data_IF_891383871385
#
_entry.id   IF_891383871385
#
_cell.length_a   1.000
_cell.length_b   1.000
_cell.length_c   1.000
_cell.angle_alpha   90.00
_cell.angle_beta   90.00
_cell.angle_gamma   90.00
#
_symmetry.space_group_name_H-M   'P 1'
#
loop_
_entity.id
_entity.type
_entity.pdbx_description
1 polymer ?
#
# COMPACT_ATOMS: atom_id res chain seq x y z
N UNK A 1 16.58 -4.45 -14.25
CA UNK A 1 16.03 -3.02 -14.79
C UNK A 1 15.63 -2.16 -13.84
N UNK A 2 16.38 -0.79 -14.14
CA UNK A 2 15.95 0.43 -13.30
C UNK A 2 14.42 0.89 -13.57
N UNK A 3 13.40 1.13 -12.38
CA UNK A 3 12.30 1.38 -12.81
C UNK A 3 12.23 2.65 -13.98
N UNK A 4 13.13 3.33 -14.43
CA UNK A 4 12.90 4.18 -15.89
C UNK A 4 12.63 3.31 -17.06
N UNK A 5 13.83 2.36 -17.36
CA UNK A 5 14.05 1.35 -18.04
C UNK A 5 12.63 0.56 -18.16
N UNK A 6 11.69 0.21 -17.30
CA UNK A 6 10.90 -0.48 -16.90
C UNK A 6 9.75 0.39 -17.92
N UNK A 7 9.69 1.82 -17.65
CA UNK A 7 8.49 2.58 -17.77
C UNK A 7 9.16 2.40 -19.70
N UNK A 8 9.63 2.70 -19.72
CA UNK A 8 10.18 2.99 -21.54
C UNK A 8 9.71 1.70 -22.20
N UNK A 9 10.25 0.70 -21.66
CA UNK A 9 10.11 -0.71 -22.35
C UNK A 9 8.49 -0.57 -22.21
N UNK A 10 7.74 -0.61 -21.29
CA UNK A 10 6.00 -0.55 -21.43
C UNK A 10 6.09 0.24 -22.61
N UNK A 11 6.27 1.56 -22.76
CA UNK A 11 5.83 2.62 -23.59
C UNK A 11 6.19 1.50 -25.02
N UNK A 12 7.36 1.45 -25.45
CA UNK A 12 7.84 0.65 -26.50
C UNK A 12 6.85 -0.97 -27.13
N UNK A 13 6.81 -1.46 -26.18
CA UNK A 13 5.93 -2.44 -26.42
C UNK A 13 4.52 -2.37 -26.71
N UNK A 14 4.08 -1.23 -25.68
CA UNK A 14 2.55 -1.01 -26.34
C UNK A 14 2.33 -0.32 -27.37
N UNK A 15 3.54 0.15 -28.27
CA UNK A 15 3.65 0.16 -30.03
C UNK A 15 4.33 -0.70 -30.43
N UNK A 16 5.05 -2.03 -29.98
CA UNK A 16 5.19 -3.23 -30.86
C UNK A 16 4.07 -3.86 -30.93
N UNK A 17 3.20 -4.43 -30.05
CA UNK A 17 2.25 -5.00 -30.09
C UNK A 17 0.92 -4.36 -30.18
N UNK A 18 0.62 -3.16 -30.31
CA UNK A 18 -0.64 -2.42 -30.30
C UNK A 18 -1.51 -2.89 -29.31
N UNK A 19 -1.29 -2.80 -28.09
CA UNK A 19 -1.94 -2.83 -26.85
C UNK A 19 -2.66 -1.33 -26.92
N UNK A 20 -3.61 -1.47 -26.38
CA UNK A 20 -4.26 -0.47 -25.68
C UNK A 20 -4.60 0.89 -26.55
N UNK A 21 -5.19 0.11 -27.79
CA UNK A 21 -5.04 1.30 -29.61
C UNK A 21 -6.57 0.97 -29.89
N UNK A 22 -7.27 0.66 -29.21
CA UNK A 22 -8.92 0.22 -29.36
C UNK A 22 -9.26 2.08 -29.82
N UNK A 23 -9.87 2.10 -30.59
CA UNK A 23 -10.38 3.85 -30.73
C UNK A 23 -9.65 5.07 -29.95
N UNK A 24 -10.22 6.56 -30.09
CA UNK A 24 -9.83 7.38 -29.99
C UNK A 24 -10.00 7.75 -28.33
N UNK A 25 -10.48 6.74 -27.53
CA UNK A 25 -10.54 6.89 -25.84
C UNK A 25 -11.19 5.65 -25.41
N UNK A 26 -10.54 4.49 -25.65
CA UNK A 26 -10.37 3.30 -24.98
C UNK A 26 -10.29 3.39 -23.84
N UNK A 27 -11.61 2.95 -22.78
CA UNK A 27 -11.81 2.22 -21.99
C UNK A 27 -11.33 1.02 -21.41
N UNK A 28 -10.20 0.47 -20.80
CA UNK A 28 -10.36 -1.19 -20.85
C UNK A 28 -10.61 -1.53 -19.23
N UNK A 29 -11.31 -2.32 -19.05
CA UNK A 29 -11.06 -2.85 -17.82
C UNK A 29 -9.46 -3.97 -17.14
N UNK A 30 -9.07 -3.75 -16.28
CA UNK A 30 -8.07 -3.92 -15.82
C UNK A 30 -7.76 -5.49 -15.88
N UNK A 31 -8.65 -5.99 -15.62
CA UNK A 31 -8.99 -7.56 -15.93
C UNK A 31 -8.28 -8.07 -17.91
N UNK A 32 -8.91 -7.13 -18.61
CA UNK A 32 -8.99 -7.07 -19.75
C UNK A 32 -7.79 -7.07 -20.52
N UNK A 33 -7.12 -6.20 -19.68
CA UNK A 33 -5.88 -5.65 -20.09
C UNK A 33 -5.06 -6.65 -19.77
N UNK A 34 -5.13 -7.16 -18.32
CA UNK A 34 -4.06 -8.47 -17.95
C UNK A 34 -3.87 -9.59 -19.21
N UNK A 35 -5.78 -10.08 -19.21
CA UNK A 35 -5.67 -11.49 -20.13
C UNK A 35 -5.15 -10.70 -21.57
N UNK A 36 -4.91 -10.00 -21.97
CA UNK A 36 -4.07 -9.42 -22.71
C UNK A 36 -2.87 -9.16 -23.39
N UNK A 37 -2.33 -9.00 -22.37
CA UNK A 37 -0.55 -9.01 -22.06
C UNK A 37 -0.53 -10.24 -21.28
N UNK A 38 -1.47 -11.16 -20.85
CA UNK A 38 -0.70 -12.81 -20.78
C UNK A 38 -0.96 -13.32 -22.03
N UNK A 39 -1.40 -12.93 -23.22
CA UNK A 39 -1.79 -13.46 -24.24
C UNK A 39 -0.58 -13.02 -25.44
N UNK A 40 0.09 -12.01 -25.10
CA UNK A 40 0.89 -11.47 -25.94
C UNK A 40 2.44 -12.21 -25.30
N UNK A 41 2.49 -12.26 -24.19
CA UNK A 41 3.72 -12.78 -22.95
C UNK A 41 3.71 -14.27 -23.68
N UNK A 42 2.38 -14.91 -23.90
CA UNK A 42 2.51 -16.75 -24.29
C UNK A 42 3.03 -16.73 -25.60
N UNK A 43 2.40 -15.39 -26.30
CA UNK A 43 3.10 -16.46 -28.08
C UNK A 43 4.35 -15.48 -28.02
N UNK A 44 4.54 -14.77 -27.28
CA UNK A 44 5.74 -14.08 -27.19
C UNK A 44 7.12 -15.75 -26.80
N UNK A 45 6.45 -16.03 -25.98
CA UNK A 45 7.96 -17.11 -25.63
C UNK A 45 8.57 -17.93 -26.44
N UNK A 46 7.78 -18.47 -27.70
CA UNK A 46 8.65 -18.83 -28.86
C UNK A 46 9.86 -18.31 -30.03
N UNK A 47 9.86 -16.59 -29.48
CA UNK A 47 10.03 -15.30 -30.32
C UNK A 47 12.06 -15.15 -29.35
N UNK A 48 12.60 -14.13 -29.81
CA UNK A 48 14.03 -13.88 -29.62
C UNK A 48 13.83 -12.77 -28.77
N UNK A 49 12.77 -12.05 -28.30
CA UNK A 49 11.89 -11.40 -27.31
C UNK A 49 11.88 -11.84 -25.81
N UNK A 50 12.80 -11.98 -25.08
CA UNK A 50 12.28 -11.95 -23.87
C UNK A 50 10.90 -11.18 -23.26
N UNK A 51 10.07 -11.09 -23.18
CA UNK A 51 8.94 -10.23 -22.91
C UNK A 51 8.40 -10.60 -21.30
N UNK A 52 8.28 -10.13 -20.81
CA UNK A 52 7.71 -10.35 -19.61
C UNK A 52 6.09 -9.45 -19.15
N UNK A 53 5.21 -10.66 -18.11
CA UNK A 53 4.50 -9.98 -18.22
C UNK A 53 4.30 -8.18 -17.81
N UNK A 54 5.09 -8.03 -16.51
CA UNK A 54 5.41 -6.22 -16.32
C UNK A 54 6.13 -5.55 -17.37
N UNK A 55 6.48 -6.37 -18.31
CA UNK A 55 6.56 -4.89 -19.66
C UNK A 55 5.55 -4.69 -20.81
N UNK A 56 4.27 -5.86 -20.23
CA UNK A 56 3.08 -5.48 -20.92
C UNK A 56 2.15 -4.83 -20.10
N UNK A 57 2.24 -4.30 -18.85
CA UNK A 57 1.57 -3.39 -18.58
C UNK A 57 1.10 -2.59 -19.28
N UNK A 58 -0.44 -1.42 -18.72
CA UNK A 58 -0.46 -0.14 -19.33
C UNK A 58 1.26 0.61 -19.25
N UNK A 59 1.20 1.93 -19.91
CA UNK A 59 2.65 2.02 -19.72
C UNK A 59 2.07 3.58 -18.97
N UNK A 60 3.18 4.33 -18.18
CA UNK A 60 2.70 5.38 -17.16
C UNK A 60 2.09 6.91 -18.05
N UNK A 61 2.28 6.90 -19.38
CA UNK A 61 1.22 7.84 -20.13
C UNK A 61 -0.26 7.23 -20.21
N UNK A 62 -0.94 6.01 -19.62
CA UNK A 62 -2.35 6.04 -19.71
C UNK A 62 -2.52 6.25 -17.89
N UNK A 63 -4.05 6.67 -18.48
CA UNK A 63 -4.76 6.89 -17.10
C UNK A 63 -5.34 6.28 -16.81
N UNK A 64 -5.49 5.91 -15.57
CA UNK A 64 -6.18 4.88 -14.63
C UNK A 64 -7.37 5.58 -13.75
N UNK A 65 -7.99 4.91 -14.60
CA UNK A 65 -9.72 5.36 -13.85
C UNK A 65 -10.02 4.16 -12.60
N UNK A 66 -10.09 4.35 -11.04
CA UNK A 66 -10.31 3.53 -10.23
C UNK A 66 -11.81 3.40 -9.59
N UNK A 67 -12.42 3.02 -9.50
CA UNK A 67 -14.12 2.37 -9.40
C UNK A 67 -14.25 1.64 -7.72
N UNK A 68 -14.63 1.91 -6.95
CA UNK A 68 -14.40 1.48 -5.84
C UNK A 68 -15.65 1.05 -5.23
N UNK A 69 -15.77 -0.46 -4.91
CA UNK A 69 -17.13 -1.23 -4.61
C UNK A 69 -17.47 -1.25 -2.97
N UNK A 70 -18.20 -0.47 -2.51
CA UNK A 70 -18.55 -0.22 -1.23
C UNK A 70 -19.37 -1.27 -1.21
N UNK A 71 -18.98 -1.97 0.03
CA UNK A 71 -20.36 -3.11 0.32
C UNK A 71 -20.93 -2.24 1.47
N UNK A 72 -22.38 -1.56 1.66
CA UNK A 72 -22.88 -1.78 2.60
C UNK A 72 -23.39 -2.63 3.70
N UNK A 73 -22.87 -2.66 4.36
CA UNK A 73 -22.88 -4.10 5.58
C UNK A 73 -24.32 -3.47 6.31
N UNK A 74 -25.33 -4.56 5.76
CA UNK A 74 -26.62 -3.87 6.76
C UNK A 74 -27.01 -4.98 7.59
N UNK A 75 -27.27 -4.72 8.85
CA UNK A 75 -27.15 -5.71 9.50
C UNK A 75 -28.30 -7.64 9.24
N UNK A 76 -27.84 -7.99 9.74
CA UNK A 76 -28.10 -9.65 9.61
C UNK A 76 -29.77 -9.67 8.68
N UNK A 77 -29.53 -10.14 7.59
CA UNK A 77 -30.41 -10.72 6.93
C UNK A 77 -31.21 -9.84 5.66
N UNK A 78 -30.18 -8.87 4.85
CA UNK A 78 -30.69 -8.30 3.93
C UNK A 78 -29.87 -7.60 2.67
N UNK A 79 -29.86 -8.25 1.66
CA UNK A 79 -29.06 -8.33 0.02
C UNK A 79 -28.22 -6.73 0.30
N UNK A 80 -26.58 -7.10 0.43
CA UNK A 80 -25.63 -6.00 0.43
C UNK A 80 -25.42 -5.24 -0.69
N UNK A 81 -26.49 -3.82 -0.89
CA UNK A 81 -26.18 -2.44 -1.72
C UNK A 81 -24.34 -2.63 -2.08
N UNK A 82 -24.26 -3.13 -3.66
CA UNK A 82 -23.13 -2.82 -3.38
C UNK A 82 -23.37 -0.89 -4.53
N UNK A 83 -22.51 -0.68 -3.95
CA UNK A 83 -22.31 1.12 -4.82
C UNK A 83 -20.82 1.02 -5.47
N UNK A 84 -20.81 1.60 -6.74
CA UNK A 84 -19.93 1.68 -7.39
C UNK A 84 -19.44 3.19 -6.92
N UNK A 85 -18.18 3.51 -6.83
CA UNK A 85 -17.55 5.01 -6.43
C UNK A 85 -17.05 5.07 -7.44
N UNK A 86 -16.74 6.35 -7.92
CA UNK A 86 -15.27 6.78 -8.42
C UNK A 86 -14.46 7.27 -7.02
N UNK A 87 -12.78 7.11 -7.37
CA UNK A 87 -11.86 7.47 -6.40
C UNK A 87 -12.23 8.56 -5.46
N UNK A 88 -12.46 9.38 -6.63
CA UNK A 88 -12.96 11.14 -6.24
C UNK A 88 -13.83 10.75 -5.55
N UNK A 89 -15.28 10.25 -5.52
CA UNK A 89 -16.47 10.11 -3.87
C UNK A 89 -15.90 10.09 -3.17
N UNK A 90 -14.73 9.40 -2.55
CA UNK A 90 -14.06 9.03 -1.45
C UNK A 90 -13.47 10.13 -0.78
N UNK A 91 -14.10 9.96 1.02
CA UNK A 91 -13.60 11.25 1.52
C UNK A 91 -12.74 11.66 1.70
N UNK A 92 -12.05 12.26 2.27
CA UNK A 92 -10.79 12.84 2.39
C UNK A 92 -9.93 11.87 3.27
N UNK A 93 -10.21 11.69 4.36
CA UNK A 93 -9.61 10.55 5.51
C UNK A 93 -9.42 9.40 4.35
N UNK A 94 -10.23 8.93 3.70
CA UNK A 94 -10.57 7.28 2.85
C UNK A 94 -9.29 7.37 1.66
N UNK A 95 -9.87 8.68 1.05
CA UNK A 95 -8.28 9.19 0.32
C UNK A 95 -6.83 9.09 0.48
N UNK A 96 -7.03 9.95 1.74
CA UNK A 96 -5.12 10.16 2.13
C UNK A 96 -4.95 8.52 2.73
N UNK A 97 -5.67 7.29 3.41
CA UNK A 97 -5.43 5.88 3.73
C UNK A 97 -4.92 5.60 2.74
N UNK A 98 -5.54 5.63 1.37
CA UNK A 98 -5.44 5.08 0.17
C UNK A 98 -4.24 5.20 -0.48
N UNK A 99 -3.93 6.46 -0.13
CA UNK A 99 -2.26 7.10 -1.06
C UNK A 99 -1.28 7.31 -0.03
N UNK A 100 -1.60 6.74 1.37
CA UNK A 100 -0.35 6.72 2.26
C UNK A 100 -0.27 4.92 2.29
N UNK A 101 -1.35 4.29 2.52
CA UNK A 101 -0.65 2.53 2.38
C UNK A 101 -0.07 2.43 0.63
N UNK A 102 -0.54 2.95 -0.46
CA UNK A 102 -0.25 2.78 -1.68
C UNK A 102 1.48 3.35 -1.87
N UNK A 103 1.78 4.79 -1.65
CA UNK A 103 2.64 5.06 -1.17
C UNK A 103 3.66 3.79 -0.59
N UNK A 104 3.81 3.37 0.47
CA UNK A 104 4.18 2.90 1.38
C UNK A 104 4.70 1.41 0.79
N UNK A 105 3.77 0.54 0.53
CA UNK A 105 3.55 -0.15 -0.56
C UNK A 105 4.40 -0.16 -2.22
N UNK A 106 4.50 0.72 -2.52
CA UNK A 106 5.05 1.38 -3.61
C UNK A 106 6.57 1.40 -2.98
N UNK A 107 7.20 2.49 -2.47
CA UNK A 107 8.48 1.97 -1.52
C UNK A 107 9.52 0.94 -1.09
N UNK A 108 8.50 -0.29 -0.56
CA UNK A 108 8.65 -1.33 0.05
C UNK A 108 9.16 -2.15 -1.34
N UNK A 109 7.92 -2.21 -1.98
CA UNK A 109 8.44 -3.06 -3.45
C UNK A 109 9.66 -2.46 -4.52
N UNK A 110 9.62 -1.28 -4.27
CA UNK A 110 11.14 -0.96 -4.77
C UNK A 110 12.20 -1.49 -4.15
N UNK A 111 12.41 -0.90 -2.62
CA UNK A 111 13.29 -1.59 -2.03
C UNK A 111 13.76 -3.03 -2.74
N UNK A 112 12.49 -3.74 -1.72
CA UNK A 112 13.01 -5.47 -2.46
C UNK A 112 13.30 -5.39 -3.90
N UNK A 113 12.70 -5.57 -5.07
CA UNK A 113 12.98 -4.86 -6.37
C UNK A 113 14.73 -4.80 -6.53
N UNK A 114 15.40 -3.69 -5.76
CA UNK A 114 16.65 -3.52 -5.82
C UNK A 114 17.14 -4.43 -5.12
N UNK A 115 16.76 -4.91 -4.01
CA UNK A 115 17.67 -6.25 -3.21
C UNK A 115 17.67 -7.87 -4.04
N UNK A 116 16.80 -7.71 -4.97
CA UNK A 116 16.69 -9.14 -5.62
C UNK A 116 17.28 -9.22 -6.77
N UNK A 117 17.22 -8.43 -7.44
CA UNK A 117 18.10 -8.41 -8.72
C UNK A 117 19.08 -8.77 -8.75
N UNK A 118 19.83 -7.91 -7.44
CA UNK A 118 21.33 -8.11 -7.54
C UNK A 118 21.82 -9.75 -7.24
N UNK A 119 21.23 -10.51 -6.90
CA UNK A 119 21.54 -11.86 -6.77
C UNK A 119 21.14 -12.43 -7.44
N UNK A 120 20.68 -12.22 -8.27
CA UNK A 120 20.91 -12.73 -10.16
C UNK A 120 21.86 -12.17 -11.05
N UNK A 121 22.26 -11.30 -10.82
CA UNK A 121 24.00 -10.58 -11.37
C UNK A 121 24.94 -11.07 -11.11
N UNK A 122 25.68 -12.20 -10.73
CA UNK A 122 26.73 -12.68 -10.71
C UNK A 122 27.80 -12.86 -11.79
N UNK A 123 28.12 -11.81 -11.98
CA UNK A 123 29.42 -11.47 -13.16
C UNK A 123 29.85 -10.66 -12.23
N UNK A 124 31.34 -11.20 -11.79
CA UNK A 124 32.27 -10.99 -10.50
C UNK A 124 32.96 -9.18 -10.79
N UNK A 125 33.04 -8.43 -12.23
CA UNK A 125 33.70 -7.39 -12.88
C UNK A 125 32.95 -5.69 -12.51
N UNK A 126 31.71 -5.78 -12.03
CA UNK A 126 31.53 -4.40 -11.26
C UNK A 126 31.79 -4.12 -9.93
N UNK A 127 32.07 -3.51 -9.51
CA UNK A 127 32.00 -2.76 -7.60
C UNK A 127 31.11 -1.94 -7.45
N UNK A 128 30.37 -1.98 -7.97
CA UNK A 128 28.81 -1.28 -7.22
C UNK A 128 28.36 -2.53 -6.46
N UNK A 129 28.64 -1.99 -4.71
CA UNK A 129 27.98 -2.39 -3.93
C UNK A 129 26.50 -2.34 -3.68
N UNK A 130 25.67 -2.72 -4.60
CA UNK A 130 24.05 -2.60 -4.14
C UNK A 130 24.01 -2.84 -3.37
N UNK A 131 23.10 -2.05 -2.04
CA UNK A 131 22.97 -2.37 -0.60
C UNK A 131 21.83 -3.09 -0.57
N UNK A 132 21.81 -4.48 -0.03
CA UNK A 132 20.73 -5.20 0.26
C UNK A 132 20.24 -4.99 1.79
N UNK A 133 18.99 -4.19 1.55
CA UNK A 133 18.34 -4.22 2.69
C UNK A 133 17.22 -5.89 3.02
N UNK A 134 18.03 -6.19 4.32
CA UNK A 134 16.85 -7.63 4.85
C UNK A 134 15.61 -7.13 5.86
N UNK A 135 15.84 -6.16 6.32
CA UNK A 135 15.27 -5.48 7.52
C UNK A 135 14.76 -4.21 7.23
N UNK A 136 13.64 -3.25 7.19
CA UNK A 136 13.45 -2.27 6.80
C UNK A 136 12.49 -1.38 8.03
N UNK A 137 12.97 -0.43 8.61
CA UNK A 137 12.37 0.22 9.44
C UNK A 137 11.70 1.33 9.01
N UNK A 138 10.45 1.35 9.14
CA UNK A 138 9.52 2.46 8.71
C UNK A 138 8.57 3.38 9.88
N UNK A 139 9.10 4.63 9.54
CA UNK A 139 8.47 5.53 11.15
C UNK A 139 7.53 6.39 10.41
N UNK A 140 6.28 6.41 11.12
CA UNK A 140 4.79 6.98 10.35
C UNK A 140 4.50 7.86 11.64
N UNK A 141 4.87 9.55 11.35
CA UNK A 141 4.67 10.09 11.63
C UNK A 141 3.36 11.19 11.84
N UNK A 142 2.57 11.21 13.00
CA UNK A 142 1.00 11.65 13.17
C UNK A 142 0.59 11.23 11.66
N UNK A 143 0.31 10.56 10.75
CA UNK A 143 0.12 10.07 9.34
C UNK A 143 -1.94 10.33 9.53
N UNK A 144 -2.24 10.43 11.00
CA UNK A 144 -3.53 9.82 11.02
C UNK A 144 -4.38 11.36 11.16
N UNK A 145 -3.71 12.34 11.31
CA UNK A 145 -3.94 13.65 11.46
C UNK A 145 -5.36 14.07 11.08
N UNK A 146 -5.75 13.76 9.62
CA UNK A 146 -6.76 14.08 8.98
C UNK A 146 -8.26 12.83 8.75
N UNK A 147 -7.35 11.99 9.67
CA UNK A 147 -8.52 10.77 9.73
C UNK A 147 -9.83 11.16 10.46
N UNK A 148 -11.07 10.37 9.81
CA UNK A 148 -11.72 9.82 10.93
C UNK A 148 -11.53 9.29 12.10
N UNK A 149 -12.30 9.08 13.33
CA UNK A 149 -11.68 8.54 14.43
C UNK A 149 -11.71 6.63 14.11
N UNK A 150 -12.75 6.57 13.60
CA UNK A 150 -12.80 5.53 12.80
C UNK A 150 -11.95 4.55 12.15
N UNK A 151 -11.04 5.54 11.30
CA UNK A 151 -10.25 4.91 10.04
C UNK A 151 -8.94 5.24 10.95
N UNK A 152 -8.87 5.95 11.99
CA UNK A 152 -7.55 5.95 12.67
C UNK A 152 -7.55 4.88 13.42
N UNK A 153 -8.79 3.90 14.13
CA UNK A 153 -8.86 2.68 14.67
C UNK A 153 -8.36 1.78 13.49
N UNK A 154 -8.89 1.86 12.53
CA UNK A 154 -8.97 0.51 11.33
C UNK A 154 -6.88 0.34 10.65
N UNK A 155 -6.43 1.95 11.32
CA UNK A 155 -5.19 2.37 9.97
C UNK A 155 -4.20 1.57 10.09
N UNK A 156 -3.78 1.05 11.65
CA UNK A 156 -2.79 -0.42 11.17
C UNK A 156 -3.09 -1.14 11.01
N UNK A 157 -4.35 -1.78 10.88
CA UNK A 157 -4.90 -3.16 10.16
C UNK A 157 -4.86 -2.86 8.89
N UNK A 158 -5.19 -1.71 8.06
CA UNK A 158 -5.12 -1.51 6.89
C UNK A 158 -3.26 -1.79 6.27
N UNK A 159 -2.61 -1.03 6.89
CA UNK A 159 -1.13 -1.40 6.57
C UNK A 159 -0.86 -2.54 6.95
N UNK A 160 -1.29 -3.29 7.66
CA UNK A 160 -0.68 -4.95 8.05
C UNK A 160 -1.40 -5.49 7.11
N UNK A 161 -2.17 -5.39 6.62
CA UNK A 161 -3.01 -6.80 6.01
C UNK A 161 -2.14 -5.92 4.53
N UNK A 162 -1.86 -4.99 4.15
CA UNK A 162 -1.21 -4.65 2.98
C UNK A 162 0.05 -4.87 2.69
N UNK A 163 1.02 -5.02 3.67
CA UNK A 163 2.23 -5.72 4.10
C UNK A 163 2.44 -7.06 4.01
N UNK A 164 1.08 -7.87 4.22
CA UNK A 164 0.83 -9.10 4.57
C UNK A 164 0.18 -9.52 3.09
N UNK A 165 0.20 -9.31 1.98
CA UNK A 165 -0.53 -8.94 0.91
C UNK A 165 0.73 -9.29 0.14
N UNK A 166 1.77 -8.57 0.38
CA UNK A 166 3.29 -8.74 -0.32
C UNK A 166 4.05 -9.48 -0.44
N UNK A 167 4.60 -10.61 -1.37
CA UNK A 167 5.44 -11.86 -1.32
C UNK A 167 6.69 -10.69 -1.25
N UNK A 168 7.96 -10.24 -0.78
CA UNK A 168 8.73 -9.96 -0.41
C UNK A 168 9.75 -11.33 -0.97
N UNK A 169 11.05 -10.37 -1.83
CA UNK A 169 12.01 -11.83 -2.31
C UNK A 169 13.26 -11.67 -1.52
N UNK A 170 13.33 -10.51 -0.97
CA UNK A 170 14.52 -10.06 -0.57
C UNK A 170 14.45 -9.58 1.61
N UNK A 171 13.62 -8.75 1.23
CA UNK A 171 13.13 -8.22 2.87
C UNK A 171 12.48 -9.46 3.30
N UNK A 172 12.94 -9.55 4.39
CA UNK A 172 13.50 -10.43 5.69
C UNK A 172 11.88 -10.52 6.82
N UNK A 173 12.37 -8.91 6.98
CA UNK A 173 11.42 -8.53 8.44
C UNK A 173 11.54 -6.68 8.08
N UNK A 174 10.17 -6.24 8.22
CA UNK A 174 9.37 -4.80 8.43
C UNK A 174 9.16 -4.05 10.61
N UNK A 175 9.80 -3.25 10.47
CA UNK A 175 9.71 -2.99 11.48
C UNK A 175 8.73 -1.55 11.20
N UNK A 176 7.42 -1.28 11.87
CA UNK A 176 6.74 -0.03 12.17
C UNK A 176 6.48 0.43 13.12
N UNK A 177 6.99 1.83 13.33
CA UNK A 177 7.07 2.74 14.39
C UNK A 177 5.92 3.80 13.82
N UNK A 178 4.79 3.94 14.98
CA UNK A 178 4.20 4.49 14.89
C UNK A 178 4.31 6.08 15.92
N UNK A 179 4.37 7.11 15.65
CA UNK A 179 4.47 8.23 16.27
C UNK A 179 3.03 8.95 16.26
N UNK A 180 2.44 9.13 17.59
CA UNK A 180 0.73 9.50 17.56
C UNK A 180 0.59 10.10 18.97
N UNK A 181 -0.65 11.12 18.75
CA UNK A 181 -1.45 11.89 19.64
C UNK A 181 -2.74 11.06 19.67
N UNK A 182 -2.96 10.11 18.48
CA UNK A 182 -4.17 9.78 18.78
C UNK A 182 -4.45 8.68 19.84
N UNK A 183 -5.50 8.31 20.31
CA UNK A 183 -5.84 7.41 21.19
C UNK A 183 -6.63 5.93 20.73
N UNK A 184 -7.16 6.46 19.59
CA UNK A 184 -7.75 5.31 18.81
C UNK A 184 -6.93 4.82 18.20
N UNK A 185 -5.73 5.09 17.83
CA UNK A 185 -4.43 4.08 17.10
C UNK A 185 -4.10 3.16 18.12
N UNK A 186 -4.26 3.51 19.61
CA UNK A 186 -3.25 3.09 20.88
C UNK A 186 -4.26 2.08 21.04
N UNK A 187 -5.98 2.48 21.00
CA UNK A 187 -6.86 1.36 21.40
C UNK A 187 -6.61 -0.08 20.89
N UNK A 188 -6.01 -0.06 19.62
CA UNK A 188 -5.58 -1.21 18.37
C UNK A 188 -4.26 -2.14 18.93
N UNK A 189 -3.33 -1.32 19.65
CA UNK A 189 -2.29 -1.93 20.25
C UNK A 189 -1.99 -2.06 21.59
N UNK A 190 -1.42 -3.72 22.08
CA UNK A 190 -1.68 -3.86 23.80
C UNK A 190 -0.45 -3.03 23.58
N UNK A 191 -0.65 -2.89 25.45
CA UNK A 191 0.21 -2.14 26.45
C UNK A 191 2.03 -1.71 25.75
N UNK A 192 2.31 -3.28 25.86
CA UNK A 192 3.64 -3.72 25.83
C UNK A 192 4.59 -3.22 24.60
N UNK A 193 3.70 -2.99 23.47
CA UNK A 193 3.91 -2.20 22.17
C UNK A 193 3.76 -0.82 22.49
N UNK A 194 3.54 0.07 23.26
CA UNK A 194 3.62 1.47 23.36
C UNK A 194 4.60 1.85 24.08
N UNK A 195 5.42 3.22 23.39
CA UNK A 195 6.16 3.79 24.47
C UNK A 195 5.29 5.30 24.71
N UNK A 196 5.63 5.50 25.82
CA UNK A 196 4.69 7.02 26.16
C UNK A 196 6.51 7.58 26.87
N UNK A 197 6.77 8.45 26.00
CA UNK A 197 7.86 9.61 26.30
C UNK A 197 7.56 10.57 27.54
N UNK A 198 6.40 10.68 28.32
CA UNK A 198 6.46 11.33 29.82
C UNK A 198 6.52 10.10 30.96
N UNK A 199 6.96 11.28 31.61
CA UNK A 199 8.16 10.37 32.96
C UNK A 199 6.85 9.50 33.84
N UNK A 200 5.40 9.89 33.52
CA UNK A 200 4.91 8.98 34.35
C UNK A 200 3.85 7.48 33.70
N UNK A 201 4.92 6.38 34.65
CA UNK A 201 4.14 5.67 33.97
C UNK A 201 2.82 5.39 34.27
N UNK A 202 2.49 5.31 33.52
CA UNK A 202 0.64 4.87 33.18
C UNK A 202 0.29 3.73 33.42
N UNK A 203 -0.10 2.79 34.59
CA UNK A 203 -0.41 1.42 34.67
C UNK A 203 -2.30 1.15 34.05
N UNK A 204 -1.96 1.36 32.67
CA UNK A 204 -3.24 1.16 32.14
C UNK A 204 -3.23 0.30 31.09
N UNK A 205 -4.26 -0.63 30.56
CA UNK A 205 -4.37 -1.75 29.32
C UNK A 205 -4.41 -0.69 28.39
N UNK A 206 -4.08 -0.45 26.70
CA UNK A 206 -4.87 0.55 26.16
C UNK A 206 -5.41 -0.54 24.86
N UNK A 207 -5.28 -2.14 24.88
CA UNK A 207 -5.87 -2.64 24.18
C UNK A 207 -7.70 -2.60 24.16
N UNK A 208 -8.19 -2.53 23.59
CA UNK A 208 -9.51 -2.59 23.63
C UNK A 208 -10.41 -1.97 24.75
N UNK A 209 -9.39 -1.04 25.75
CA UNK A 209 -9.81 0.03 26.82
C UNK A 209 -10.53 1.00 26.24
N UNK A 210 -11.16 1.78 27.27
CA UNK A 210 -11.92 2.77 26.81
C UNK A 210 -11.50 4.22 26.27
N UNK A 211 -11.79 4.30 25.46
CA UNK A 211 -10.90 5.82 24.82
C UNK A 211 -10.89 7.15 25.50
N UNK A 212 -12.29 6.82 26.42
CA UNK A 212 -12.04 8.24 27.51
C UNK A 212 -11.02 7.97 28.44
N UNK A 213 -11.09 6.82 29.33
CA UNK A 213 -9.96 6.56 30.14
C UNK A 213 -8.66 6.83 29.61
N UNK A 214 -8.52 6.51 28.48
CA UNK A 214 -7.12 6.78 27.82
C UNK A 214 -6.97 8.25 27.61
N UNK A 215 -7.73 8.62 27.28
CA UNK A 215 -7.71 10.26 26.77
C UNK A 215 -7.19 10.69 28.26
N UNK A 216 -8.17 10.58 29.20
CA UNK A 216 -7.56 11.15 30.69
C UNK A 216 -6.35 10.78 31.24
N UNK A 217 -6.17 9.50 31.22
CA UNK A 217 -4.77 8.92 31.74
C UNK A 217 -3.63 9.35 30.99
N UNK A 218 -3.75 9.05 29.78
CA UNK A 218 -2.53 9.40 28.25
C UNK A 218 -2.34 10.40 28.14
N UNK A 219 -3.55 11.32 27.63
CA UNK A 219 -3.45 12.80 26.99
C UNK A 219 -3.68 14.01 27.90
N UNK A 220 -3.32 13.82 29.59
CA UNK A 220 -3.57 14.52 30.31
C UNK A 220 -4.70 15.86 30.29
N UNK A 221 -5.81 15.45 29.26
CA UNK A 221 -7.31 16.40 29.39
C UNK A 221 -7.88 16.19 30.70
N UNK A 222 -7.99 17.27 31.34
CA UNK A 222 -8.66 17.93 32.40
C UNK A 222 -9.77 17.04 31.90
N UNK A 223 -10.84 16.66 32.75
CA UNK A 223 -12.17 16.38 32.32
C UNK A 223 -12.82 18.08 32.27
N UNK A 224 -13.25 18.39 31.16
CA UNK A 224 -14.31 19.56 31.09
C UNK A 224 -15.67 18.86 30.96
N UNK A 225 -16.10 19.33 31.78
CA UNK A 225 -17.11 18.86 31.72
C UNK A 225 -18.05 20.38 31.51
N UNK A 226 -18.20 20.10 30.04
CA UNK A 226 -19.06 21.35 29.34
C UNK A 226 -20.80 21.57 29.38
#
# INVERSE_FOLDING_TARGET
TSHVTLKLRRCLFKLKFDLYTHGERAIYKLDDAFKDAERVCNESKNKTWNVRLIDLLPPPTTNIIFQIVKTKEKYKHTYSSMEVIPFEGLSSGERQIAYTVSNLMYHLINIDSVSSKYLMSKNEDQNESLLKYKYVNIMLDEVELYFHPELQRRFLNYVKKAINNIQFESIKGINVVVVTHSPFVLSDLPRKNILFLNEKEESGETYCANIYDMLSQSFFMDYSIG
#
